data_IF_793346896646
#
_entry.id   IF_793346896646
#
_cell.length_a   1.000
_cell.length_b   1.000
_cell.length_c   1.000
_cell.angle_alpha   90.00
_cell.angle_beta   90.00
_cell.angle_gamma   90.00
#
_symmetry.space_group_name_H-M   'P 1'
#
loop_
_entity.id
_entity.type
_entity.pdbx_description
1 polymer ?
#
# COMPACT_ATOMS: atom_id res chain seq x y z
N UNK A 1 -34.73 -14.48 15.16
CA UNK A 1 -33.47 -14.43 15.00
C UNK A 1 -32.80 -16.17 14.53
N UNK A 2 -32.19 -16.53 13.36
CA UNK A 2 -32.45 -17.76 13.38
C UNK A 2 -31.08 -18.72 14.04
N UNK A 3 -30.28 -17.97 14.80
CA UNK A 3 -29.23 -19.28 15.79
C UNK A 3 -28.28 -19.40 14.86
N UNK A 4 -28.06 -20.54 15.13
CA UNK A 4 -27.14 -21.81 14.98
C UNK A 4 -27.64 -22.96 14.22
N UNK A 5 -28.39 -22.08 13.56
CA UNK A 5 -30.11 -23.33 13.01
C UNK A 5 -28.74 -23.62 11.10
N UNK A 6 -28.93 -24.80 10.83
CA UNK A 6 -28.56 -24.89 9.46
C UNK A 6 -29.14 -23.71 8.30
N UNK A 7 -28.05 -23.11 7.43
CA UNK A 7 -28.53 -22.35 6.37
C UNK A 7 -30.18 -22.69 5.59
N UNK A 8 -30.90 -22.33 5.87
CA UNK A 8 -32.38 -22.53 5.33
C UNK A 8 -32.52 -21.88 4.05
N UNK A 9 -32.64 -22.07 2.53
CA UNK A 9 -32.72 -21.42 1.58
C UNK A 9 -34.00 -20.71 1.22
N UNK A 10 -34.53 -21.49 1.82
CA UNK A 10 -36.34 -21.21 1.42
C UNK A 10 -36.34 -19.81 2.51
N UNK A 11 -35.56 -18.92 3.00
CA UNK A 11 -36.02 -17.99 3.68
C UNK A 11 -36.04 -16.92 2.59
N UNK A 12 -36.51 -15.93 2.48
CA UNK A 12 -36.62 -14.51 2.25
C UNK A 12 -35.44 -13.43 2.44
N UNK A 13 -34.93 -12.54 1.41
CA UNK A 13 -34.24 -11.18 2.45
C UNK A 13 -35.09 -10.41 2.79
N UNK A 14 -34.84 -9.62 3.88
CA UNK A 14 -35.18 -8.71 3.78
C UNK A 14 -34.88 -7.46 3.70
N UNK A 15 -35.56 -6.52 3.70
CA UNK A 15 -34.73 -4.85 3.42
C UNK A 15 -34.38 -3.95 4.43
N UNK A 16 -34.52 -4.59 5.58
CA UNK A 16 -34.17 -3.85 6.71
C UNK A 16 -34.72 -2.64 7.28
N UNK A 17 -34.13 -1.32 7.46
CA UNK A 17 -34.12 -0.13 7.61
C UNK A 17 -34.84 0.45 6.16
N UNK A 18 -34.63 -0.13 5.21
CA UNK A 18 -35.08 0.25 3.70
C UNK A 18 -36.42 0.14 3.47
N UNK A 19 -37.25 -0.44 4.13
CA UNK A 19 -38.72 -0.72 4.35
C UNK A 19 -39.81 0.37 4.76
N UNK A 20 -38.51 1.41 5.88
CA UNK A 20 -39.27 2.65 6.05
C UNK A 20 -39.38 3.61 4.80
N UNK A 21 -38.09 3.48 4.09
CA UNK A 21 -38.21 4.94 2.69
C UNK A 21 -38.49 3.98 1.64
N UNK A 22 -39.70 3.06 1.16
CA UNK A 22 -40.45 2.37 0.72
C UNK A 22 -41.76 3.14 1.61
N UNK A 23 -42.19 2.89 2.35
CA UNK A 23 -43.14 3.71 2.83
C UNK A 23 -43.49 5.13 3.16
N UNK A 24 -42.10 5.81 3.53
CA UNK A 24 -42.06 7.01 3.50
C UNK A 24 -42.51 7.50 2.24
N UNK A 25 -42.04 7.17 1.02
CA UNK A 25 -42.48 7.83 -0.21
C UNK A 25 -43.68 7.45 -1.07
N UNK A 26 -43.99 6.29 -0.45
CA UNK A 26 -45.64 5.51 -0.98
C UNK A 26 -44.98 4.34 -2.33
N UNK A 27 -43.33 4.21 -2.30
CA UNK A 27 -43.00 3.44 -3.52
C UNK A 27 -42.62 2.19 -2.69
N UNK A 28 -42.90 0.75 -4.06
CA UNK A 28 -42.06 -0.41 -3.53
C UNK A 28 -40.79 -0.66 -4.69
N UNK A 29 -40.22 -0.25 -3.87
CA UNK A 29 -38.55 -0.48 -5.06
C UNK A 29 -37.83 -1.00 -4.10
N UNK A 30 -37.43 -1.50 -2.61
CA UNK A 30 -36.23 -1.76 -2.11
C UNK A 30 -37.35 -2.88 -1.17
N UNK A 31 -38.40 -2.98 -0.97
CA UNK A 31 -38.92 -4.45 -0.26
C UNK A 31 -38.74 -5.46 -0.90
N UNK A 32 -39.42 -5.44 -2.40
CA UNK A 32 -40.13 -6.14 -3.49
C UNK A 32 -38.36 -6.93 -4.09
N UNK A 33 -37.01 -5.88 -3.94
CA UNK A 33 -35.90 -5.75 -4.23
C UNK A 33 -34.66 -7.00 -3.46
N UNK A 34 -35.21 -6.55 -2.12
CA UNK A 34 -34.69 -6.89 -1.40
C UNK A 34 -35.05 -8.77 -0.93
N UNK A 35 -36.76 -9.14 -0.94
CA UNK A 35 -37.50 -10.07 -0.52
C UNK A 35 -36.86 -11.26 -1.88
N UNK A 36 -36.97 -10.64 -3.45
CA UNK A 36 -36.34 -11.38 -4.10
C UNK A 36 -35.13 -11.54 -4.13
N UNK A 37 -33.86 -11.41 -3.27
CA UNK A 37 -32.80 -11.35 -3.26
C UNK A 37 -32.60 -12.71 -2.99
N UNK A 38 -31.50 -13.49 -3.83
CA UNK A 38 -30.94 -14.62 -3.41
C UNK A 38 -30.17 -14.94 -1.89
N UNK A 39 -29.44 -13.93 -1.76
CA UNK A 39 -27.96 -13.77 -1.09
C UNK A 39 -28.47 -13.28 0.04
N UNK A 40 -29.17 -14.17 0.54
CA UNK A 40 -30.41 -13.90 2.29
C UNK A 40 -29.07 -14.39 3.41
N UNK A 41 -27.94 -14.78 2.89
CA UNK A 41 -26.79 -15.62 3.89
C UNK A 41 -25.22 -14.72 4.12
N UNK A 42 -25.44 -13.71 2.77
CA UNK A 42 -24.10 -13.09 2.53
C UNK A 42 -23.55 -11.69 3.51
N UNK A 43 -23.87 -11.17 4.88
CA UNK A 43 -23.40 -10.45 5.23
C UNK A 43 -21.87 -10.39 5.61
N UNK A 44 -21.20 -11.52 5.48
CA UNK A 44 -19.36 -11.02 5.61
C UNK A 44 -18.66 -12.02 4.86
N UNK A 45 -17.78 -11.01 4.20
CA UNK A 45 -17.34 -9.79 4.26
C UNK A 45 -18.20 -8.90 3.38
N UNK A 46 -18.73 -7.48 3.43
CA UNK A 46 -19.52 -7.01 3.40
C UNK A 46 -19.05 -6.41 2.15
N UNK A 47 -19.62 -7.28 0.75
CA UNK A 47 -19.56 -5.81 -0.57
C UNK A 47 -19.86 -4.78 -0.62
N UNK A 48 -20.57 -4.31 -0.11
CA UNK A 48 -20.94 -2.25 -0.45
C UNK A 48 -19.81 -1.85 0.24
N UNK A 49 -18.74 -2.48 1.35
CA UNK A 49 -17.80 -1.71 2.31
C UNK A 49 -16.18 -2.19 0.93
N UNK A 50 -16.22 -3.14 0.42
CA UNK A 50 -15.39 -3.85 -0.31
C UNK A 50 -14.82 -3.35 -1.91
N UNK A 51 -16.61 -3.04 -2.43
CA UNK A 51 -16.61 -1.94 -3.34
C UNK A 51 -16.12 -0.45 -3.32
N UNK A 52 -17.15 0.08 -2.60
CA UNK A 52 -16.76 1.49 -1.85
C UNK A 52 -15.05 1.49 -1.51
N UNK A 53 -14.89 0.62 -1.12
CA UNK A 53 -12.87 1.27 -0.85
C UNK A 53 -12.37 0.92 -1.63
N UNK A 54 -12.80 -0.22 -2.62
CA UNK A 54 -12.11 -0.14 -4.34
C UNK A 54 -12.15 0.59 -5.09
N UNK A 55 -13.12 1.37 -5.20
CA UNK A 55 -13.77 3.04 -5.82
C UNK A 55 -12.96 3.88 -5.12
N UNK A 56 -12.93 4.04 -4.27
CA UNK A 56 -11.98 5.15 -3.54
C UNK A 56 -10.43 4.83 -3.86
N UNK A 57 -9.82 3.49 -3.36
CA UNK A 57 -8.85 3.59 -3.65
C UNK A 57 -8.20 3.83 -5.26
N UNK A 58 -9.00 3.48 -5.71
CA UNK A 58 -8.94 3.59 -7.48
C UNK A 58 -8.92 5.24 -7.77
N UNK A 59 -10.20 5.84 -7.42
CA UNK A 59 -10.22 7.38 -7.06
C UNK A 59 -9.35 8.33 -7.11
N UNK A 60 -8.76 7.92 -5.69
CA UNK A 60 -7.77 8.46 -4.92
C UNK A 60 -6.40 7.95 -5.97
N UNK A 61 -6.29 7.08 -6.25
CA UNK A 61 -4.93 6.58 -7.16
C UNK A 61 -5.31 7.88 -8.54
N UNK A 62 -6.42 7.68 -9.04
CA UNK A 62 -6.39 8.66 -10.54
C UNK A 62 -6.18 10.55 -9.85
N UNK A 63 -6.98 10.48 -8.67
CA UNK A 63 -7.19 12.20 -8.52
C UNK A 63 -6.58 11.95 -6.70
N UNK A 64 -4.99 12.22 -6.46
CA UNK A 64 -4.67 11.77 -5.19
C UNK A 64 -5.37 13.41 -4.42
N UNK A 65 -5.22 14.33 -5.38
CA UNK A 65 -6.18 15.59 -4.56
C UNK A 65 -7.61 15.68 -3.66
N UNK A 66 -8.43 14.70 -4.65
CA UNK A 66 -9.76 14.64 -4.19
C UNK A 66 -9.64 13.11 -3.50
N UNK A 67 -8.54 12.70 -3.09
CA UNK A 67 -8.69 11.47 -1.58
C UNK A 67 -9.71 11.79 -0.32
N UNK A 68 -9.84 12.82 0.27
CA UNK A 68 -10.34 12.67 1.28
C UNK A 68 -11.88 13.15 0.76
N UNK A 69 -12.17 13.49 -0.41
CA UNK A 69 -13.49 13.79 -0.74
C UNK A 69 -14.12 12.08 -0.84
N UNK A 70 -13.21 11.04 -1.17
CA UNK A 70 -13.82 9.67 -1.33
C UNK A 70 -13.52 8.65 -0.46
N UNK A 71 -12.79 9.41 0.90
CA UNK A 71 -13.01 8.70 1.80
C UNK A 71 -13.88 9.34 2.68
N UNK A 72 -14.39 9.98 3.10
CA UNK A 72 -15.59 11.23 3.46
C UNK A 72 -16.89 10.10 3.07
N UNK A 73 -17.06 9.85 1.60
CA UNK A 73 -18.27 9.00 1.13
C UNK A 73 -17.92 8.05 1.68
N UNK A 74 -16.71 7.33 1.37
CA UNK A 74 -16.90 5.95 2.42
C UNK A 74 -17.31 5.67 3.47
N UNK A 75 -16.87 6.33 4.32
CA UNK A 75 -17.27 6.40 5.70
C UNK A 75 -18.87 7.00 5.94
N UNK A 76 -19.19 7.55 4.77
CA UNK A 76 -21.24 7.84 5.15
C UNK A 76 -21.67 6.74 4.30
N UNK A 77 -20.94 5.77 3.53
CA UNK A 77 -21.59 4.61 2.77
C UNK A 77 -21.36 3.52 4.47
N UNK A 78 -20.34 3.82 5.07
CA UNK A 78 -20.33 2.93 6.00
C UNK A 78 -21.13 3.20 7.34
N UNK A 79 -21.76 4.42 7.20
CA UNK A 79 -22.57 5.06 8.79
C UNK A 79 -23.91 5.04 7.76
N UNK A 80 -24.27 4.70 6.89
CA UNK A 80 -25.57 4.03 6.54
C UNK A 80 -25.77 2.64 6.20
N UNK A 81 -24.97 2.11 5.97
CA UNK A 81 -24.99 0.72 5.90
C UNK A 81 -25.83 -0.08 7.39
N UNK A 82 -25.09 0.82 8.10
CA UNK A 82 -25.00 0.04 9.72
C UNK A 82 -26.31 0.76 10.30
N UNK A 83 -26.43 2.17 9.77
CA UNK A 83 -27.94 2.72 10.01
C UNK A 83 -28.83 2.17 10.00
N UNK A 84 -29.41 1.46 8.67
CA UNK A 84 -30.55 1.15 8.45
C UNK A 84 -30.18 -0.48 8.76
N UNK A 85 -29.26 -0.68 9.40
CA UNK A 85 -29.07 -2.29 10.24
C UNK A 85 -29.03 -3.50 8.90
N UNK A 86 -28.21 -2.98 7.87
CA UNK A 86 -28.05 -3.93 6.51
C UNK A 86 -26.31 -4.52 7.23
N UNK A 87 -25.29 -4.54 7.82
CA UNK A 87 -24.03 -5.18 8.00
C UNK A 87 -24.11 -4.56 9.25
N UNK A 88 -23.35 -5.23 10.18
CA UNK A 88 -22.27 -4.99 11.04
C UNK A 88 -20.92 -4.36 10.92
N UNK A 89 -20.60 -3.62 12.17
CA UNK A 89 -19.05 -2.69 11.69
C UNK A 89 -17.91 -3.82 11.35
N UNK A 90 -18.18 -4.84 11.97
CA UNK A 90 -17.26 -5.93 11.01
C UNK A 90 -17.42 -6.64 9.87
N UNK A 91 -17.90 -6.70 9.28
CA UNK A 91 -18.53 -6.73 7.88
C UNK A 91 -18.02 -5.92 6.96
N UNK A 92 -18.42 -4.90 7.20
CA UNK A 92 -17.52 -3.45 6.91
C UNK A 92 -16.17 -3.37 6.54
N UNK A 93 -15.26 -3.38 8.07
CA UNK A 93 -14.26 -3.52 8.09
C UNK A 93 -13.41 -4.85 7.26
N UNK A 94 -14.14 -6.20 7.41
CA UNK A 94 -13.25 -7.05 6.78
C UNK A 94 -13.73 -6.67 5.02
N UNK A 95 -14.49 -6.28 4.38
CA UNK A 95 -14.65 -6.12 3.37
C UNK A 95 -13.82 -5.32 2.41
N UNK A 96 -13.72 -4.34 3.51
CA UNK A 96 -12.85 -3.03 3.07
C UNK A 96 -11.36 -3.39 3.14
N UNK A 97 -10.66 -4.48 4.25
CA UNK A 97 -8.95 -5.05 4.23
C UNK A 97 -9.17 -5.72 3.11
N UNK A 98 -10.29 -6.61 2.55
CA UNK A 98 -10.02 -7.38 1.39
C UNK A 98 -9.90 -6.81 0.22
N UNK A 99 -10.48 -5.77 0.10
CA UNK A 99 -10.31 -4.67 -0.99
C UNK A 99 -8.79 -4.07 -1.13
N UNK A 100 -8.50 -3.32 0.32
CA UNK A 100 -7.52 -2.95 0.30
C UNK A 100 -5.95 -3.92 0.18
N UNK A 101 -6.39 -4.62 0.42
CA UNK A 101 -5.06 -6.09 0.37
C UNK A 101 -4.86 -6.38 -1.71
N UNK A 102 -6.42 -6.41 -1.86
CA UNK A 102 -6.81 -6.49 -3.58
C UNK A 102 -6.13 -5.67 -4.03
N UNK A 103 -6.23 -4.46 -3.63
CA UNK A 103 -5.62 -3.11 -4.51
C UNK A 103 -4.66 -2.94 -4.54
N UNK A 104 -4.15 -3.14 -3.26
CA UNK A 104 -2.26 -3.09 -2.99
C UNK A 104 -1.75 -4.40 -4.16
N UNK A 105 -1.83 -5.22 -4.04
CA UNK A 105 -1.56 -6.04 -4.97
C UNK A 105 -1.66 -5.54 -6.52
N UNK A 106 -2.23 -5.06 -6.77
CA UNK A 106 -2.62 -4.72 -7.99
C UNK A 106 -2.05 -3.44 -8.56
N UNK A 107 -1.84 -2.35 -7.32
CA UNK A 107 -0.87 -1.15 -7.37
C UNK A 107 0.61 -1.68 -7.58
N UNK A 108 1.26 -2.57 -7.02
CA UNK A 108 2.82 -3.17 -7.08
C UNK A 108 2.57 -3.60 -8.38
N UNK A 109 2.13 -4.64 -8.45
CA UNK A 109 2.44 -5.10 -10.10
C UNK A 109 1.41 -4.94 -11.38
N UNK A 110 0.68 -4.19 -11.47
CA UNK A 110 -0.20 -3.90 -12.81
C UNK A 110 -0.08 -1.97 -12.95
N UNK A 111 -0.78 -1.66 -11.94
CA UNK A 111 -1.10 0.18 -12.12
C UNK A 111 0.45 0.87 -11.97
N UNK A 112 0.20 1.67 -13.58
CA UNK A 112 0.93 2.73 -13.56
C UNK A 112 1.65 3.57 -13.09
N UNK A 113 3.26 3.65 -12.39
CA UNK A 113 3.15 4.56 -11.12
C UNK A 113 2.90 6.20 -12.18
N UNK A 114 2.32 6.85 -10.69
CA UNK A 114 2.15 8.35 -10.93
C UNK A 114 2.66 9.01 -11.40
N UNK A 115 2.95 10.30 -11.98
CA UNK A 115 3.90 11.30 -12.05
C UNK A 115 3.23 12.56 -11.67
N UNK A 116 4.15 13.12 -10.54
CA UNK A 116 3.27 13.64 -9.81
C UNK A 116 3.00 15.55 -10.32
N UNK A 117 3.43 15.84 -11.09
CA UNK A 117 2.98 17.23 -12.04
C UNK A 117 2.52 17.04 -12.98
N UNK A 118 1.73 15.51 -13.19
CA UNK A 118 0.69 15.78 -14.20
C UNK A 118 -0.96 15.47 -13.92
N UNK A 119 -1.62 16.40 -14.62
CA UNK A 119 -3.24 15.97 -14.29
C UNK A 119 -3.74 14.67 -14.72
N UNK A 120 -3.58 14.35 -15.84
CA UNK A 120 -4.41 13.23 -16.08
C UNK A 120 -3.05 11.91 -16.32
N UNK A 121 -3.83 10.95 -16.61
CA UNK A 121 -2.78 9.40 -17.06
C UNK A 121 -2.18 9.87 -18.77
N UNK A 122 -2.92 10.33 -19.43
CA UNK A 122 -2.80 10.86 -20.92
C UNK A 122 -2.02 12.21 -21.04
N UNK A 123 -1.26 12.70 -19.88
CA UNK A 123 -0.61 13.72 -19.95
C UNK A 123 1.32 12.98 -19.93
N UNK A 124 1.03 11.40 -19.14
CA UNK A 124 2.38 11.15 -18.52
C UNK A 124 3.05 10.59 -19.74
N UNK A 125 4.33 10.89 -19.70
CA UNK A 125 5.68 11.40 -20.56
C UNK A 125 6.30 8.95 -20.89
N UNK A 126 5.98 8.78 -19.80
CA UNK A 126 6.11 7.29 -19.83
C UNK A 126 5.86 6.60 -19.01
N UNK A 127 5.32 5.33 -19.33
CA UNK A 127 4.44 4.19 -18.26
C UNK A 127 5.56 3.07 -17.42
N UNK A 128 5.67 3.56 -16.70
CA UNK A 128 6.54 2.47 -15.11
C UNK A 128 5.47 1.40 -14.17
N UNK A 129 5.78 0.67 -14.23
CA UNK A 129 4.76 0.02 -13.03
C UNK A 129 6.08 -0.86 -11.81
N UNK A 130 5.40 -0.78 -11.04
CA UNK A 130 5.86 -0.89 -9.45
C UNK A 130 6.12 0.50 -8.86
N UNK A 131 6.34 0.06 -7.40
CA UNK A 131 6.98 0.98 -6.62
C UNK A 131 8.07 1.77 -6.40
N UNK A 132 7.90 3.41 -5.89
CA UNK A 132 9.69 3.61 -6.07
C UNK A 132 10.31 3.11 -5.23
N UNK A 133 11.74 2.44 -5.18
CA UNK A 133 12.57 1.81 -4.44
C UNK A 133 13.30 2.47 -2.91
N UNK A 134 12.75 4.04 -3.46
CA UNK A 134 12.98 5.04 -2.34
C UNK A 134 11.40 5.08 -1.02
N UNK A 135 10.50 4.49 -2.24
CA UNK A 135 8.81 4.62 -0.96
C UNK A 135 8.82 3.85 -0.44
N UNK A 136 9.75 2.73 0.13
CA UNK A 136 9.93 1.35 0.18
C UNK A 136 10.48 1.64 1.64
N UNK A 137 11.10 2.86 1.93
CA UNK A 137 11.91 3.14 3.32
C UNK A 137 10.85 3.88 4.65
N UNK A 138 9.72 3.79 4.12
CA UNK A 138 9.46 5.00 5.08
C UNK A 138 7.98 3.66 6.21
N UNK A 139 7.92 2.50 5.33
CA UNK A 139 7.03 1.55 6.17
C UNK A 139 7.84 0.64 6.66
N UNK A 140 8.71 0.99 7.85
CA UNK A 140 9.33 -0.17 9.04
C UNK A 140 8.28 0.17 10.04
N UNK A 141 7.92 -0.85 10.72
CA UNK A 141 6.99 -0.71 11.92
C UNK A 141 7.72 -0.02 12.65
N UNK A 142 7.68 1.47 13.03
CA UNK A 142 8.00 1.90 14.48
C UNK A 142 7.59 1.13 15.33
N UNK A 143 7.24 0.27 15.97
CA UNK A 143 6.46 -0.63 17.41
C UNK A 143 7.42 0.04 18.79
N UNK A 144 7.45 0.95 19.18
CA UNK A 144 8.16 1.62 20.02
C UNK A 144 7.83 0.83 21.26
N UNK A 145 8.78 0.28 21.15
CA UNK A 145 9.67 -0.36 22.82
C UNK A 145 10.64 0.49 23.02
N UNK A 146 11.30 1.66 23.70
CA UNK A 146 12.42 1.32 24.43
C UNK A 146 12.42 0.40 25.16
N UNK A 147 13.92 -0.34 25.54
CA UNK A 147 14.22 -1.04 26.23
C UNK A 147 15.88 -1.45 25.81
N UNK A 148 16.69 -0.95 25.93
CA UNK A 148 18.82 -1.11 26.17
C UNK A 148 19.20 -2.11 25.14
N UNK A 149 20.52 -1.45 25.00
CA UNK A 149 21.65 -2.52 24.93
C UNK A 149 22.21 -4.05 24.08
N UNK A 150 23.34 -3.57 23.09
CA UNK A 150 24.22 -3.77 22.27
C UNK A 150 23.57 -5.17 21.86
N UNK A 151 24.13 -4.74 19.89
CA UNK A 151 25.08 -6.07 19.74
C UNK A 151 26.02 -5.26 18.23
N UNK A 152 27.32 -4.89 18.95
CA UNK A 152 28.31 -4.30 17.95
C UNK A 152 28.80 -5.40 16.90
N UNK A 153 28.23 -5.36 15.75
CA UNK A 153 29.20 -6.61 14.67
C UNK A 153 29.05 -6.00 13.03
N UNK A 154 30.19 -5.36 12.61
CA UNK A 154 30.29 -4.69 11.35
C UNK A 154 30.64 -6.31 10.43
N UNK A 155 30.12 -5.81 9.16
CA UNK A 155 30.60 -7.39 8.45
C UNK A 155 30.39 -6.43 6.96
N UNK A 156 31.34 -6.07 6.29
CA UNK A 156 31.88 -5.31 5.23
C UNK A 156 31.39 -5.89 3.61
N UNK A 157 31.54 -5.29 2.71
CA UNK A 157 31.48 -5.79 1.27
C UNK A 157 30.14 -5.75 0.19
N UNK A 158 30.35 -5.42 -1.01
CA UNK A 158 31.22 -5.82 -2.11
C UNK A 158 31.68 -4.54 -3.05
N UNK A 159 32.82 -4.89 -3.55
CA UNK A 159 33.28 -3.41 -4.01
C UNK A 159 33.57 -4.17 -5.52
N UNK A 160 33.07 -3.49 -6.52
CA UNK A 160 32.99 -3.85 -8.07
C UNK A 160 34.14 -2.64 -8.54
N UNK A 161 35.06 -3.10 -8.90
CA UNK A 161 36.22 -2.44 -10.02
C UNK A 161 35.89 -1.96 -11.39
N UNK A 162 35.83 -0.95 -11.60
CA UNK A 162 36.85 -0.76 -13.07
C UNK A 162 36.70 0.98 -13.67
N UNK A 163 37.36 1.51 -13.61
CA UNK A 163 37.59 2.25 -14.83
C UNK A 163 38.49 3.43 -14.42
N UNK A 164 39.86 3.02 -15.60
CA UNK A 164 40.87 3.61 -16.31
C UNK A 164 41.70 5.17 -16.11
N UNK A 165 42.72 5.30 -15.61
CA UNK A 165 43.44 6.42 -15.29
C UNK A 165 43.41 7.10 -17.20
N UNK A 166 44.24 8.09 -16.94
CA UNK A 166 45.37 8.38 -17.35
C UNK A 166 46.55 8.95 -16.47
N UNK A 167 47.58 9.13 -17.22
CA UNK A 167 48.64 9.73 -16.58
C UNK A 167 49.28 11.15 -17.01
N UNK A 168 49.86 11.98 -16.19
CA UNK A 168 50.27 13.58 -16.73
C UNK A 168 51.29 13.31 -15.20
N UNK A 169 52.26 13.20 -15.45
CA UNK A 169 53.72 14.17 -15.31
C UNK A 169 53.83 15.25 -14.26
N UNK A 170 55.11 14.92 -13.94
CA UNK A 170 55.85 16.16 -13.12
C UNK A 170 55.26 17.64 -13.44
N UNK A 171 55.35 17.48 -11.75
CA UNK A 171 55.94 18.76 -11.16
C UNK A 171 55.91 19.21 -9.99
N UNK A 172 56.67 18.70 -8.70
CA UNK A 172 57.23 19.50 -7.56
C UNK A 172 58.89 18.92 -6.97
N UNK A 173 59.89 19.81 -7.42
CA UNK A 173 60.59 19.49 -6.53
C UNK A 173 60.58 20.33 -5.60
N UNK A 174 61.38 19.59 -4.30
CA UNK A 174 61.81 20.28 -3.40
C UNK A 174 63.35 19.29 -3.19
N UNK A 175 64.30 19.85 -3.04
CA UNK A 175 65.83 19.22 -2.38
C UNK A 175 66.12 19.34 -1.20
N UNK A 176 66.65 18.25 -0.23
CA UNK A 176 66.94 18.62 1.48
C UNK A 176 67.90 17.09 1.46
N UNK A 177 69.53 17.11 1.53
CA UNK A 177 70.57 17.16 2.21
C UNK A 177 70.66 15.69 2.58
N UNK A 178 71.25 14.49 1.93
CA UNK A 178 72.82 14.33 1.88
C UNK A 178 73.03 13.17 3.15
N UNK A 179 74.24 12.49 3.08
CA UNK A 179 75.20 12.01 3.52
C UNK A 179 74.85 10.60 3.56
N UNK A 180 75.56 9.84 2.71
CA UNK A 180 76.97 9.43 3.26
C UNK A 180 77.00 8.00 4.19
N UNK A 181 77.99 6.76 3.95
CA UNK A 181 79.06 6.10 3.36
C UNK A 181 79.14 4.91 3.12
N UNK A 182 79.50 4.32 1.94
CA UNK A 182 80.51 2.87 2.58
C UNK A 182 80.65 2.00 3.44
N UNK A 183 80.69 0.43 3.43
CA UNK A 183 81.04 -0.16 2.60
C UNK A 183 80.68 -1.99 2.42
N UNK A 184 81.16 -1.96 1.26
CA UNK A 184 81.52 -3.57 0.62
C UNK A 184 81.54 -5.21 1.66
N UNK A 185 81.17 -5.95 0.66
CA UNK A 185 80.98 -7.34 0.61
C UNK A 185 82.16 -8.87 1.06
N UNK A 186 81.81 -9.58 1.78
CA UNK A 186 82.62 -10.89 1.17
C UNK A 186 81.64 -12.06 2.36
N UNK A 187 81.53 -13.62 1.91
CA UNK A 187 81.52 -14.44 0.77
C UNK A 187 82.86 -15.04 1.08
N UNK A 188 82.45 -16.12 2.08
CA UNK A 188 82.89 -17.34 2.05
C UNK A 188 84.36 -18.16 2.39
N UNK A 189 84.94 -18.42 3.56
CA UNK A 189 85.68 -19.42 3.72
C UNK A 189 85.19 -19.94 4.98
#
# INVERSE_FOLDING_TARGET
MYGLAPANYSIHGSPAGLAAIDKLFGIALYTPTFTGSPMVFGAFPSLHAGSAVMEALFMSHVFPRLTPLFAAYTLWLWWATMYLSHHYAVDLVGGSLLSGVIFHIVKSKFLPRQQPNKFLRWDYDFVEVGDDPAEKGYVSIESGTEDTDDWTVGSSSSVSSDSRSPIDESDSCWEGATLASHSDPEAQR
#
